data_IF_390454817964
#
_entry.id   IF_390454817964
#
_cell.length_a   1.000
_cell.length_b   1.000
_cell.length_c   1.000
_cell.angle_alpha   90.00
_cell.angle_beta   90.00
_cell.angle_gamma   90.00
#
_symmetry.space_group_name_H-M   'P 1'
#
loop_
_entity.id
_entity.type
_entity.pdbx_description
1 polymer ?
#
# COMPACT_ATOMS: atom_id res chain seq x y z
N UNK A 1 -43.73 -48.33 71.63
CA UNK A 1 -43.37 -47.95 73.00
C UNK A 1 -42.06 -48.47 73.13
N UNK A 2 -41.21 -47.59 73.72
CA UNK A 2 -40.07 -47.34 74.26
C UNK A 2 -39.20 -48.34 74.07
N UNK A 3 -37.60 -48.28 73.97
CA UNK A 3 -36.95 -47.46 74.28
C UNK A 3 -35.10 -47.59 73.87
N UNK A 4 -34.43 -46.33 74.36
CA UNK A 4 -33.47 -46.13 75.07
C UNK A 4 -32.01 -47.20 74.97
N UNK A 5 -31.12 -47.49 74.64
CA UNK A 5 -30.23 -46.59 74.75
C UNK A 5 -28.12 -46.81 74.53
N UNK A 6 -27.61 -45.43 74.04
CA UNK A 6 -26.29 -45.41 74.20
C UNK A 6 -25.04 -46.11 73.86
N UNK A 7 -23.91 -45.76 74.34
CA UNK A 7 -21.69 -46.22 73.73
C UNK A 7 -22.21 -46.58 72.21
N UNK A 8 -20.51 -46.22 72.38
CA UNK A 8 -19.17 -45.12 72.50
C UNK A 8 -18.65 -45.79 71.57
N UNK A 9 -17.99 -44.65 70.50
CA UNK A 9 -16.72 -44.09 70.23
C UNK A 9 -15.51 -45.68 70.45
N UNK A 10 -14.72 -45.34 68.53
CA UNK A 10 -13.96 -45.80 68.86
C UNK A 10 -13.29 -45.18 67.67
N UNK A 11 -12.74 -44.16 67.33
CA UNK A 11 -11.60 -42.91 66.42
C UNK A 11 -10.48 -43.71 65.85
N UNK A 12 -10.32 -44.45 65.29
CA UNK A 12 -9.16 -44.48 63.84
C UNK A 12 -9.04 -43.26 64.07
N UNK A 13 -7.77 -42.89 64.30
CA UNK A 13 -6.36 -42.03 63.45
C UNK A 13 -6.15 -42.49 62.42
N UNK A 14 -6.57 -42.12 61.39
CA UNK A 14 -5.70 -42.32 60.02
C UNK A 14 -4.73 -40.59 59.40
N UNK A 15 -3.64 -41.46 59.63
CA UNK A 15 -2.12 -40.12 59.04
C UNK A 15 -2.68 -39.55 57.82
N UNK A 16 -2.00 -38.52 57.85
CA UNK A 16 -2.33 -37.60 56.94
C UNK A 16 -0.90 -37.93 55.86
N UNK A 17 -1.31 -37.85 54.47
CA UNK A 17 -0.73 -38.54 53.38
C UNK A 17 -0.83 -37.18 52.34
N UNK A 18 -0.19 -36.15 52.09
CA UNK A 18 -0.84 -34.92 51.07
C UNK A 18 0.46 -35.53 50.00
N UNK A 19 0.08 -36.15 49.00
CA UNK A 19 0.66 -36.25 47.80
C UNK A 19 0.29 -34.91 46.98
N UNK A 20 1.13 -33.90 46.85
CA UNK A 20 0.48 -32.79 45.83
C UNK A 20 0.94 -33.12 44.53
N UNK A 21 0.03 -33.29 43.65
CA UNK A 21 -0.12 -33.51 42.01
C UNK A 21 -0.19 -31.63 41.57
N UNK A 22 1.07 -31.29 41.27
CA UNK A 22 0.96 -30.11 40.35
C UNK A 22 0.57 -30.35 38.88
N UNK A 23 -1.16 -30.37 38.69
CA UNK A 23 -1.66 -30.47 37.23
C UNK A 23 -1.50 -29.32 36.53
N UNK A 24 -0.16 -29.21 35.76
CA UNK A 24 -0.02 -28.52 34.98
C UNK A 24 -0.96 -28.07 33.53
N UNK A 25 -1.59 -26.70 34.06
CA UNK A 25 -2.84 -27.01 32.71
C UNK A 25 -1.82 -26.54 31.07
N UNK A 26 -2.29 -27.76 30.12
CA UNK A 26 -1.87 -27.53 28.94
C UNK A 26 -2.22 -26.03 28.26
N UNK A 27 -1.48 -25.27 27.59
CA UNK A 27 -1.34 -24.12 27.22
C UNK A 27 -1.89 -24.51 25.87
N UNK A 28 -2.69 -22.94 25.43
CA UNK A 28 -3.54 -23.39 24.36
C UNK A 28 -2.78 -23.22 23.32
N UNK A 29 -2.76 -24.00 22.25
CA UNK A 29 -1.95 -23.69 20.70
C UNK A 29 -1.47 -22.60 20.37
N UNK A 30 -0.25 -22.28 20.12
CA UNK A 30 0.04 -21.10 19.42
C UNK A 30 -0.46 -20.90 17.72
N UNK A 31 -1.24 -20.18 18.11
CA UNK A 31 -2.03 -19.14 16.41
C UNK A 31 -0.49 -19.38 15.06
N UNK A 32 -0.51 -19.59 14.27
CA UNK A 32 0.39 -19.55 13.29
C UNK A 32 0.40 -18.18 12.89
N UNK A 33 1.37 -17.10 13.03
CA UNK A 33 1.49 -15.84 12.94
C UNK A 33 0.34 -15.87 11.02
N UNK A 34 -0.28 -14.59 11.34
CA UNK A 34 -1.33 -13.93 10.31
C UNK A 34 -0.10 -13.68 9.08
N UNK A 35 0.04 -14.15 8.02
CA UNK A 35 0.36 -13.37 6.69
C UNK A 35 0.56 -11.99 6.91
N UNK A 36 1.25 -11.09 6.74
CA UNK A 36 1.04 -9.60 6.55
C UNK A 36 -0.32 -9.32 5.31
N UNK A 37 -0.70 -8.47 5.75
CA UNK A 37 -2.08 -7.58 5.02
C UNK A 37 -1.43 -8.05 3.09
N UNK A 38 -2.05 -8.63 2.03
CA UNK A 38 -1.37 -8.19 0.70
C UNK A 38 -1.86 -7.18 0.40
N UNK A 39 -0.86 -6.10 -0.21
CA UNK A 39 -1.59 -4.80 -0.63
C UNK A 39 -2.45 -5.23 -1.80
N UNK A 40 -3.66 -4.83 -1.47
CA UNK A 40 -4.99 -5.03 -2.64
C UNK A 40 -4.25 -4.17 -4.18
N UNK A 41 -4.56 -4.86 -5.18
CA UNK A 41 -4.34 -4.45 -6.19
C UNK A 41 -5.52 -3.47 -6.56
N UNK A 42 -4.63 -2.14 -6.88
CA UNK A 42 -5.64 -0.92 -7.32
C UNK A 42 -6.55 -1.27 -8.25
N UNK A 43 -6.04 -1.55 -9.78
CA UNK A 43 -6.90 -2.14 -10.92
C UNK A 43 -8.16 -3.03 -10.52
N UNK A 44 -7.72 -4.14 -9.80
CA UNK A 44 -8.39 -5.24 -9.10
C UNK A 44 -9.88 -4.63 -8.25
N UNK A 45 -9.24 -3.52 -7.41
CA UNK A 45 -10.25 -2.83 -6.30
C UNK A 45 -10.90 -1.73 -7.15
N UNK A 46 -10.39 -1.10 -7.91
CA UNK A 46 -11.36 -0.53 -8.84
C UNK A 46 -12.26 -1.30 -10.30
N UNK A 47 -12.17 -2.31 -10.18
CA UNK A 47 -12.86 -3.25 -10.93
C UNK A 47 -14.09 -3.75 -9.77
N UNK A 48 -14.01 -4.24 -9.08
CA UNK A 48 -14.96 -3.93 -7.88
C UNK A 48 -15.85 -3.14 -7.39
N UNK A 49 -15.18 -1.75 -7.24
CA UNK A 49 -15.91 -0.26 -7.17
C UNK A 49 -16.44 -0.29 -8.22
N UNK A 50 -16.13 -0.52 -9.41
CA UNK A 50 -17.05 0.19 -10.68
C UNK A 50 -18.22 -1.25 -11.04
N UNK A 51 -18.81 -2.20 -9.87
CA UNK A 51 -19.32 -2.80 -9.85
C UNK A 51 -19.39 -4.29 -10.66
N UNK A 52 -17.97 -4.23 -11.12
CA UNK A 52 -17.66 -5.69 -11.87
C UNK A 52 -17.31 -6.94 -11.17
N UNK A 53 -16.65 -8.43 -11.78
CA UNK A 53 -16.29 -9.22 -11.28
C UNK A 53 -15.13 -9.56 -11.77
N UNK A 54 -13.74 -9.40 -10.90
CA UNK A 54 -12.68 -9.22 -11.13
C UNK A 54 -12.27 -11.57 -11.89
N UNK A 55 -11.50 -11.73 -12.73
CA UNK A 55 -11.54 -13.31 -13.22
C UNK A 55 -9.70 -12.78 -13.85
N UNK A 56 -8.82 -13.89 -13.45
CA UNK A 56 -7.67 -13.51 -13.38
C UNK A 56 -7.45 -14.94 -14.99
N UNK A 57 -6.92 -14.45 -15.82
CA UNK A 57 -6.34 -15.01 -17.30
C UNK A 57 -5.12 -15.15 -17.74
N UNK A 58 -4.65 -16.29 -18.32
CA UNK A 58 -3.59 -16.25 -19.03
C UNK A 58 -3.56 -15.81 -20.77
N UNK A 59 -2.24 -15.31 -20.72
CA UNK A 59 -2.15 -14.55 -21.78
C UNK A 59 -1.60 -15.71 -22.82
N UNK A 60 -1.47 -15.96 -24.26
CA UNK A 60 -0.48 -16.48 -24.89
C UNK A 60 0.98 -17.05 -24.57
N UNK A 61 1.64 -16.05 -23.97
CA UNK A 61 2.73 -16.66 -23.21
C UNK A 61 3.10 -16.94 -21.59
N UNK A 62 1.67 -17.74 -21.36
CA UNK A 62 1.28 -17.48 -20.24
C UNK A 62 1.55 -16.74 -18.83
N UNK A 63 1.84 -15.35 -19.43
CA UNK A 63 1.58 -14.22 -18.60
C UNK A 63 0.25 -14.21 -17.77
N UNK A 64 0.24 -13.49 -16.61
CA UNK A 64 -1.56 -13.37 -15.76
C UNK A 64 -1.86 -12.04 -15.97
N UNK A 65 -3.16 -11.73 -16.51
CA UNK A 65 -3.76 -10.61 -16.42
C UNK A 65 -5.13 -10.51 -15.63
N UNK A 66 -5.97 -9.25 -15.43
CA UNK A 66 -6.88 -9.28 -14.55
C UNK A 66 -8.09 -9.20 -16.00
N UNK A 67 -9.31 -9.70 -15.62
CA UNK A 67 -10.27 -8.89 -16.72
C UNK A 67 -11.41 -8.37 -15.48
N UNK A 68 -11.82 -7.53 -15.86
CA UNK A 68 -13.12 -7.04 -14.99
C UNK A 68 -14.83 -7.31 -15.91
N UNK A 69 -15.32 -8.25 -15.36
CA UNK A 69 -16.53 -8.70 -16.00
C UNK A 69 -17.57 -7.83 -15.45
N UNK A 70 -18.37 -7.32 -16.17
CA UNK A 70 -19.49 -6.78 -16.18
C UNK A 70 -21.08 -7.64 -16.45
N UNK A 71 -22.47 -6.83 -16.49
CA UNK A 71 -23.35 -7.08 -17.15
C UNK A 71 -23.23 -7.61 -18.47
N UNK A 72 -24.48 -8.13 -18.99
CA UNK A 72 -24.32 -8.64 -20.68
C UNK A 72 -23.20 -8.90 -21.25
N UNK A 73 -22.30 -10.20 -20.61
CA UNK A 73 -20.78 -10.21 -20.85
C UNK A 73 -19.83 -9.01 -21.38
N UNK A 74 -20.13 -8.05 -20.86
CA UNK A 74 -19.01 -6.54 -20.84
C UNK A 74 -17.87 -6.62 -20.55
N UNK A 75 -16.69 -6.37 -20.93
CA UNK A 75 -15.39 -7.15 -20.08
C UNK A 75 -14.20 -5.60 -20.57
N UNK A 76 -13.22 -5.61 -19.17
CA UNK A 76 -12.15 -4.66 -19.82
C UNK A 76 -11.44 -5.69 -19.00
N UNK A 77 -9.97 -5.28 -19.25
CA UNK A 77 -9.09 -5.20 -18.90
C UNK A 77 -8.69 -4.73 -17.65
N UNK A 78 -8.22 -4.95 -16.20
CA UNK A 78 -8.72 -4.41 -15.22
C UNK A 78 -7.52 -2.86 -15.02
N UNK A 79 -6.35 -3.19 -15.71
CA UNK A 79 -5.53 -1.61 -15.60
C UNK A 79 -6.37 -0.59 -16.81
N UNK A 80 -6.56 -1.27 -17.79
CA UNK A 80 -7.60 -0.61 -18.85
C UNK A 80 -8.42 0.27 -18.34
N UNK A 81 -9.55 -0.47 -17.56
CA UNK A 81 -10.46 0.02 -16.85
C UNK A 81 -9.84 1.21 -16.07
N UNK A 82 -9.03 1.11 -15.07
CA UNK A 82 -8.19 1.94 -14.08
C UNK A 82 -8.01 3.61 -14.77
N UNK A 83 -7.51 2.99 -15.90
CA UNK A 83 -7.01 4.48 -17.06
C UNK A 83 -7.73 4.69 -17.62
N UNK A 84 -8.90 4.71 -17.79
CA UNK A 84 -9.97 5.09 -19.08
C UNK A 84 -9.76 4.21 -20.05
N UNK A 85 -9.06 3.72 -20.75
CA UNK A 85 -8.93 3.31 -21.86
C UNK A 85 -9.82 2.11 -22.29
N UNK A 86 -10.42 1.42 -21.39
CA UNK A 86 -11.82 0.78 -21.30
C UNK A 86 -12.93 1.36 -20.69
N UNK A 87 -14.00 1.44 -20.76
CA UNK A 87 -15.26 2.50 -20.57
C UNK A 87 -15.84 1.53 -19.68
N UNK A 88 -16.21 2.38 -18.46
CA UNK A 88 -16.79 1.96 -17.08
C UNK A 88 -17.97 1.21 -17.90
N UNK A 89 -18.52 0.03 -16.78
CA UNK A 89 -19.56 -0.93 -17.75
C UNK A 89 -19.13 -1.65 -19.01
N UNK A 90 -17.89 -1.82 -18.65
CA UNK A 90 -17.13 -2.83 -20.00
C UNK A 90 -17.53 -2.24 -22.08
N UNK A 91 -16.46 -3.13 -22.39
CA UNK A 91 -16.94 -3.49 -23.97
C UNK A 91 -17.43 -4.77 -23.70
N UNK A 92 -18.28 -4.88 -25.44
CA UNK A 92 -18.68 -5.95 -25.79
C UNK A 92 -17.92 -6.91 -26.53
N UNK A 93 -17.55 -7.69 -25.69
CA UNK A 93 -17.09 -9.22 -27.01
C UNK A 93 -17.14 -9.63 -27.43
N UNK A 94 -18.60 -10.33 -27.82
CA UNK A 94 -19.38 -11.02 -28.91
C UNK A 94 -19.50 -10.73 -30.37
N UNK A 95 -18.64 -10.12 -30.60
CA UNK A 95 -18.09 -9.63 -32.23
C UNK A 95 -16.72 -10.37 -32.34
N UNK A 96 -15.62 -10.87 -31.09
CA UNK A 96 -14.61 -11.44 -31.58
C UNK A 96 -14.23 -12.66 -31.44
N UNK A 97 -13.73 -13.02 -32.34
CA UNK A 97 -13.97 -14.56 -32.54
C UNK A 97 -12.74 -15.50 -31.36
N UNK A 98 -11.57 -14.52 -32.06
CA UNK A 98 -10.21 -15.03 -31.03
C UNK A 98 -10.36 -14.50 -29.71
N UNK A 99 -9.12 -15.13 -28.55
CA UNK A 99 -8.96 -14.32 -27.82
C UNK A 99 -7.84 -13.10 -27.88
N UNK A 100 -6.79 -13.00 -29.15
CA UNK A 100 -6.50 -12.14 -29.54
C UNK A 100 -7.24 -10.61 -29.78
N UNK A 101 -8.34 -11.19 -30.64
CA UNK A 101 -8.94 -9.88 -30.97
C UNK A 101 -9.93 -9.19 -29.54
N UNK A 102 -10.36 -10.33 -28.77
CA UNK A 102 -10.83 -9.75 -27.02
C UNK A 102 -9.82 -9.36 -26.53
N UNK A 103 -8.78 -9.67 -26.49
CA UNK A 103 -7.63 -8.98 -25.94
C UNK A 103 -7.20 -7.65 -26.30
N UNK A 104 -6.96 -7.54 -27.76
CA UNK A 104 -6.99 -5.86 -27.98
C UNK A 104 -8.49 -5.22 -27.83
N UNK A 105 -9.18 -5.49 -27.74
CA UNK A 105 -10.89 -4.71 -27.59
C UNK A 105 -10.87 -4.39 -26.30
N UNK A 106 -10.20 -5.45 -25.13
CA UNK A 106 -10.47 -5.06 -23.80
C UNK A 106 -9.71 -4.19 -23.06
N UNK A 107 -7.95 -4.21 -23.67
CA UNK A 107 -7.05 -3.33 -23.48
C UNK A 107 -6.74 -2.24 -24.44
N UNK A 108 -8.25 -2.09 -24.66
CA UNK A 108 -8.76 -0.76 -25.22
C UNK A 108 -8.41 -0.41 -26.70
N UNK A 109 -7.88 -1.09 -27.32
CA UNK A 109 -7.92 -0.90 -28.75
C UNK A 109 -8.65 -1.34 -29.85
N UNK A 110 -8.11 -0.88 -31.04
CA UNK A 110 -9.25 -1.21 -32.02
C UNK A 110 -8.51 -2.24 -33.00
N UNK A 111 -9.86 -3.69 -32.86
CA UNK A 111 -8.98 -4.38 -33.69
C UNK A 111 -9.89 -4.75 -35.56
N UNK A 112 -8.45 -4.86 -36.39
CA UNK A 112 -9.06 -4.68 -37.55
C UNK A 112 -8.90 -6.37 -38.02
N UNK A 113 -9.03 -7.39 -38.52
CA UNK A 113 -9.63 -8.19 -39.76
C UNK A 113 -8.31 -8.32 -40.73
N UNK A 114 -7.41 -8.78 -40.23
CA UNK A 114 -6.85 -9.01 -41.54
C UNK A 114 -6.63 -10.12 -42.91
N UNK A 115 -6.89 -11.10 -41.68
CA UNK A 115 -6.77 -12.35 -42.78
C UNK A 115 -8.31 -13.59 -42.40
N UNK A 116 -7.85 -14.63 -42.77
CA UNK A 116 -9.07 -16.35 -42.16
C UNK A 116 -10.30 -15.67 -41.25
N UNK A 117 -11.13 -14.63 -41.79
CA UNK A 117 -12.31 -14.01 -41.01
C UNK A 117 -13.32 -14.76 -40.81
N UNK A 118 -13.84 -14.81 -39.56
CA UNK A 118 -14.98 -15.66 -38.81
C UNK A 118 -14.35 -17.55 -38.68
N UNK A 119 -13.10 -17.31 -38.44
CA UNK A 119 -12.35 -18.44 -37.85
C UNK A 119 -11.58 -18.31 -36.62
N UNK A 120 -11.39 -19.76 -35.95
CA UNK A 120 -10.59 -19.72 -34.77
C UNK A 120 -9.26 -19.48 -35.06
N UNK A 121 -9.08 -18.79 -36.16
CA UNK A 121 -7.09 -18.63 -37.00
C UNK A 121 -7.40 -17.49 -37.64
N UNK A 122 -8.29 -16.38 -36.88
CA UNK A 122 -8.86 -15.44 -37.65
C UNK A 122 -7.50 -14.18 -37.57
N UNK A 123 -7.13 -13.67 -38.15
CA UNK A 123 -5.77 -13.00 -38.55
C UNK A 123 -6.00 -11.08 -38.46
N UNK A 124 -5.43 -10.50 -37.58
CA UNK A 124 -5.72 -9.33 -37.34
C UNK A 124 -4.93 -8.11 -36.44
N UNK A 125 -5.07 -6.80 -37.25
CA UNK A 125 -4.18 -6.22 -35.95
C UNK A 125 -5.30 -5.82 -34.83
N UNK A 126 -4.04 -5.11 -33.80
CA UNK A 126 -4.23 -4.21 -32.61
C UNK A 126 -4.06 -2.82 -32.45
N UNK A 127 -4.84 -1.88 -33.66
CA UNK A 127 -4.60 -0.46 -33.26
C UNK A 127 -4.69 0.53 -31.96
N UNK A 128 -3.33 0.64 -31.34
CA UNK A 128 -3.54 0.68 -29.92
C UNK A 128 -4.06 2.40 -29.56
N UNK A 129 -4.18 3.21 -28.36
CA UNK A 129 -4.67 4.37 -28.02
C UNK A 129 -3.40 5.27 -28.59
N UNK A 130 -2.44 5.41 -28.35
CA UNK A 130 -1.10 6.06 -29.04
C UNK A 130 -0.81 5.78 -30.56
N UNK A 131 -1.51 4.91 -31.36
CA UNK A 131 -1.35 4.96 -32.89
C UNK A 131 -0.42 3.66 -32.97
N UNK A 132 0.20 2.96 -32.35
CA UNK A 132 0.68 1.87 -32.37
C UNK A 132 -0.25 0.34 -33.00
N UNK A 133 0.20 -0.01 -34.02
CA UNK A 133 -0.14 -0.67 -34.28
C UNK A 133 0.57 -2.36 -33.91
N UNK A 134 -0.18 -2.65 -33.41
CA UNK A 134 0.40 -4.34 -33.50
C UNK A 134 -0.21 -5.33 -34.23
N UNK A 135 0.68 -6.91 -34.95
CA UNK A 135 -0.16 -7.94 -34.76
C UNK A 135 -0.79 -8.39 -33.32
N UNK A 136 -2.04 -8.94 -33.71
CA UNK A 136 -2.90 -8.84 -32.44
C UNK A 136 -2.43 -10.46 -31.56
N UNK A 137 -2.37 -11.16 -32.36
CA UNK A 137 -1.60 -12.04 -31.79
C UNK A 137 -0.06 -12.15 -31.23
N UNK A 138 0.42 -11.50 -31.60
CA UNK A 138 2.13 -10.77 -31.26
C UNK A 138 1.39 -9.71 -29.91
N UNK A 139 0.64 -9.13 -29.91
CA UNK A 139 0.13 -8.64 -28.68
C UNK A 139 -0.18 -9.13 -27.56
N UNK A 140 -0.64 -9.71 -27.89
CA UNK A 140 -2.20 -11.32 -26.99
C UNK A 140 -0.59 -12.28 -26.61
N UNK A 141 0.20 -12.30 -27.05
CA UNK A 141 1.45 -12.76 -26.92
C UNK A 141 2.79 -11.97 -25.95
N UNK A 142 2.24 -10.92 -25.63
CA UNK A 142 3.15 -9.55 -25.38
C UNK A 142 4.82 -9.69 -25.80
N UNK A 143 4.94 -10.22 -27.21
CA UNK A 143 5.81 -9.50 -28.26
C UNK A 143 5.52 -8.49 -28.66
N UNK A 144 4.52 -7.52 -28.54
CA UNK A 144 4.08 -5.92 -29.56
C UNK A 144 3.46 -5.75 -27.54
N UNK A 145 4.00 -5.15 -27.25
CA UNK A 145 3.69 -4.40 -25.97
C UNK A 145 2.67 -3.46 -26.44
N UNK A 146 1.55 -3.20 -25.24
CA UNK A 146 1.10 -2.31 -25.18
C UNK A 146 1.18 -0.90 -26.11
N UNK A 147 0.12 0.27 -25.66
CA UNK A 147 0.94 1.17 -25.71
C UNK A 147 1.08 1.82 -23.60
N UNK A 148 2.51 2.11 -23.68
CA UNK A 148 2.89 3.04 -22.92
C UNK A 148 2.09 4.27 -22.84
N UNK A 149 1.02 4.64 -22.60
CA UNK A 149 -0.06 5.27 -22.58
C UNK A 149 0.72 6.16 -21.96
N UNK A 150 1.76 7.34 -22.08
CA UNK A 150 3.55 7.63 -21.52
C UNK A 150 3.93 7.10 -21.11
N UNK A 151 5.06 6.72 -21.34
CA UNK A 151 6.47 6.55 -21.04
C UNK A 151 6.07 5.52 -19.99
N UNK A 152 5.97 4.19 -19.40
CA UNK A 152 5.37 3.43 -18.47
C UNK A 152 6.66 3.43 -17.57
N UNK A 153 7.14 3.72 -16.29
CA UNK A 153 8.29 4.07 -15.98
C UNK A 153 8.21 3.06 -14.50
N UNK A 154 9.06 1.92 -14.97
CA UNK A 154 9.57 1.19 -13.66
C UNK A 154 10.53 1.33 -13.25
N UNK A 155 11.80 2.15 -13.30
CA UNK A 155 12.53 3.09 -12.76
C UNK A 155 12.14 4.45 -12.15
N UNK A 156 12.00 4.12 -10.70
CA UNK A 156 11.58 5.50 -9.80
C UNK A 156 11.99 6.55 -10.12
N UNK A 157 14.17 6.69 -10.68
CA UNK A 157 14.74 7.76 -10.95
C UNK A 157 14.47 8.26 -12.26
N UNK A 158 14.08 7.55 -13.58
CA UNK A 158 13.70 7.70 -14.77
C UNK A 158 12.01 8.16 -14.36
N UNK A 159 11.40 7.99 -13.41
CA UNK A 159 9.74 7.98 -12.69
C UNK A 159 9.83 9.86 -12.52
N UNK A 160 10.32 10.04 -11.39
CA UNK A 160 10.45 11.35 -11.18
C UNK A 160 11.36 12.30 -12.01
N UNK A 161 12.26 12.17 -12.79
CA UNK A 161 12.82 12.95 -13.53
C UNK A 161 11.76 13.22 -14.67
N UNK A 162 11.27 12.37 -15.10
CA UNK A 162 9.97 12.63 -15.80
C UNK A 162 8.31 13.72 -15.23
N UNK A 163 8.56 13.36 -14.25
CA UNK A 163 6.81 13.91 -13.34
C UNK A 163 6.90 15.54 -12.32
N UNK A 164 8.19 15.48 -12.34
CA UNK A 164 8.53 16.28 -11.61
C UNK A 164 8.41 16.45 -10.40
N UNK A 165 7.21 16.27 -9.44
CA UNK A 165 6.72 16.21 -8.35
C UNK A 165 5.29 15.26 -8.26
N UNK A 166 5.81 14.16 -7.61
CA UNK A 166 4.08 13.72 -6.94
C UNK A 166 4.44 12.80 -5.46
N UNK A 167 3.56 13.38 -4.98
CA UNK A 167 3.74 13.34 -3.60
C UNK A 167 3.27 11.45 -3.33
N UNK A 168 2.41 10.92 -3.95
CA UNK A 168 2.36 9.35 -3.87
C UNK A 168 2.58 9.17 -5.64
N UNK A 169 3.91 7.84 -5.91
CA UNK A 169 3.89 7.22 -7.19
C UNK A 169 2.38 6.96 -7.60
N UNK A 170 2.25 7.20 -8.77
CA UNK A 170 1.04 6.85 -9.23
C UNK A 170 1.28 6.74 -10.88
N UNK A 171 0.22 5.82 -11.68
CA UNK A 171 0.74 5.55 -12.99
C UNK A 171 1.31 7.41 -13.72
N UNK A 172 2.43 7.30 -14.63
CA UNK A 172 2.62 6.57 -15.59
C UNK A 172 3.72 5.47 -14.88
N UNK A 173 3.71 5.39 -13.98
CA UNK A 173 4.55 4.34 -12.52
C UNK A 173 3.55 3.38 -12.59
N UNK A 174 4.87 2.01 -12.95
CA UNK A 174 4.04 0.71 -12.82
C UNK A 174 5.27 -0.26 -11.83
N UNK A 175 6.34 0.35 -11.75
CA UNK A 175 7.20 -0.71 -10.59
C UNK A 175 6.44 -0.54 -9.62
N UNK A 176 7.19 -1.86 -8.50
CA UNK A 176 7.19 -1.86 -6.94
C UNK A 176 6.61 -0.60 -6.30
N UNK A 177 5.58 -0.98 -5.24
CA UNK A 177 5.38 -0.04 -4.33
C UNK A 177 6.43 0.68 -3.33
N UNK A 178 8.04 -0.37 -3.01
CA UNK A 178 9.23 0.19 -2.78
C UNK A 178 9.96 -0.51 -3.46
N UNK A 179 10.93 0.19 -4.77
CA UNK A 179 11.72 -0.40 -5.50
C UNK A 179 12.72 -0.97 -4.95
N UNK A 180 14.10 -1.76 -5.12
CA UNK A 180 15.23 -2.17 -4.99
C UNK A 180 15.89 -0.96 -5.18
N UNK A 181 15.59 0.05 -6.38
CA UNK A 181 16.93 0.46 -6.69
C UNK A 181 16.91 1.67 -5.33
N UNK A 182 15.43 2.14 -4.90
CA UNK A 182 15.48 3.02 -3.72
C UNK A 182 16.18 2.15 -2.41
N UNK A 183 15.85 1.00 -2.05
CA UNK A 183 16.72 0.47 -1.24
C UNK A 183 18.04 0.47 -1.21
N UNK A 184 18.79 0.14 -2.20
CA UNK A 184 19.87 0.33 -2.94
C UNK A 184 20.16 1.55 -2.66
N UNK A 185 19.80 2.28 -3.28
CA UNK A 185 20.54 3.94 -2.74
C UNK A 185 20.19 4.64 -1.43
N UNK A 186 19.16 4.34 -0.86
CA UNK A 186 19.15 4.59 0.97
C UNK A 186 20.58 3.76 1.69
N UNK A 187 20.91 2.38 1.41
CA UNK A 187 21.92 1.94 1.86
C UNK A 187 22.91 2.45 1.59
N UNK A 188 23.59 2.69 -0.22
CA UNK A 188 24.27 3.23 -0.16
C UNK A 188 25.06 4.61 0.43
N UNK A 189 24.05 5.58 0.77
CA UNK A 189 23.62 6.68 0.99
C UNK A 189 23.71 6.70 2.95
N UNK A 190 23.85 5.30 3.48
CA UNK A 190 23.89 5.05 5.07
C UNK A 190 22.78 5.60 5.65
N UNK A 191 21.85 5.53 4.85
CA UNK A 191 20.17 6.16 5.35
C UNK A 191 19.71 4.49 6.48
N UNK A 192 20.14 3.52 5.53
CA UNK A 192 20.03 2.77 6.39
C UNK A 192 21.20 1.65 6.22
N UNK A 193 21.15 0.67 7.11
CA UNK A 193 22.35 -0.48 7.59
C UNK A 193 22.03 -1.78 6.93
N UNK A 194 23.30 -1.94 5.46
CA UNK A 194 22.62 -3.19 4.91
C UNK A 194 22.62 -4.53 4.92
N UNK A 195 22.87 -4.67 6.22
CA UNK A 195 22.92 -5.70 7.31
C UNK A 195 21.05 -5.82 7.77
N UNK A 196 20.60 -4.72 7.64
CA UNK A 196 19.25 -4.60 8.39
C UNK A 196 18.19 -5.68 7.85
N UNK A 197 17.40 -6.00 8.44
CA UNK A 197 16.08 -7.46 7.97
C UNK A 197 15.25 -6.46 6.49
N UNK A 198 14.85 -7.32 5.74
CA UNK A 198 13.93 -7.07 4.79
C UNK A 198 12.64 -5.84 5.01
N UNK A 199 12.47 -6.45 6.62
CA UNK A 199 11.22 -5.37 6.65
C UNK A 199 11.00 -4.17 7.21
N UNK A 200 13.08 -3.94 7.36
CA UNK A 200 13.10 -2.51 7.86
C UNK A 200 13.96 -1.72 6.88
N UNK A 201 14.41 -2.55 6.13
CA UNK A 201 14.73 -2.23 4.79
C UNK A 201 13.75 -1.69 3.96
N UNK A 202 12.53 -2.03 3.41
CA UNK A 202 11.63 -1.79 2.90
C UNK A 202 10.65 -0.61 3.74
N UNK A 203 10.45 -0.16 5.43
CA UNK A 203 10.35 0.34 6.04
C UNK A 203 10.37 1.85 5.61
N UNK A 204 10.32 2.42 4.15
CA UNK A 204 10.28 3.89 4.07
C UNK A 204 8.79 3.98 3.08
N UNK A 205 8.62 5.28 2.92
CA UNK A 205 7.78 5.84 1.93
C UNK A 205 8.52 6.69 1.11
N UNK A 206 8.61 6.85 -0.45
CA UNK A 206 9.19 8.17 -1.00
C UNK A 206 8.14 8.69 -2.27
N UNK A 207 8.82 9.31 -2.68
CA UNK A 207 8.25 10.97 -3.59
C UNK A 207 9.04 11.61 -4.33
N UNK A 208 8.46 11.88 -5.55
CA UNK A 208 8.92 12.67 -6.52
C UNK A 208 9.37 14.38 -5.80
N UNK A 209 10.19 15.00 -5.80
CA UNK A 209 10.42 16.48 -5.70
C UNK A 209 11.68 17.04 -6.12
N UNK A 210 11.09 18.30 -6.95
CA UNK A 210 12.48 18.89 -7.55
C UNK A 210 13.29 17.56 -8.74
N UNK A 211 11.92 17.10 -9.55
CA UNK A 211 12.48 15.55 -10.29
C UNK A 211 13.48 15.24 -9.66
N UNK A 212 13.41 14.71 -8.86
CA UNK A 212 14.78 14.08 -7.95
C UNK A 212 13.38 12.72 -6.85
N UNK A 213 13.69 11.86 -6.68
CA UNK A 213 13.57 10.47 -5.59
C UNK A 213 13.64 11.39 -4.08
N UNK A 214 12.81 11.44 -3.33
CA UNK A 214 12.90 11.79 -2.26
C UNK A 214 12.54 10.43 -1.24
N UNK A 215 13.66 10.23 -0.17
CA UNK A 215 12.78 9.30 0.54
C UNK A 215 13.03 9.60 2.02
N UNK A 216 11.85 8.63 3.12
CA UNK A 216 11.64 9.01 4.47
C UNK A 216 11.60 7.91 4.97
N UNK A 217 12.30 7.34 5.77
CA UNK A 217 13.03 6.07 6.23
C UNK A 217 11.48 6.30 7.74
N UNK A 218 10.84 5.41 7.74
CA UNK A 218 9.58 5.18 9.39
C UNK A 218 11.06 4.77 10.35
N UNK A 219 11.10 6.05 11.09
CA UNK A 219 11.52 5.45 12.23
C UNK A 219 11.16 5.34 13.31
N UNK A 220 10.46 5.53 14.64
CA UNK A 220 10.04 5.22 15.93
C UNK A 220 9.46 7.15 15.94
N UNK A 221 8.75 7.08 15.82
CA UNK A 221 7.87 8.56 15.53
C UNK A 221 8.32 9.76 14.47
N UNK A 222 8.53 9.15 13.21
CA UNK A 222 8.72 10.02 12.26
C UNK A 222 7.18 10.01 11.67
N UNK A 223 6.74 11.45 11.46
CA UNK A 223 5.42 11.53 10.18
C UNK A 223 5.90 11.80 9.04
N UNK A 224 6.42 10.82 8.14
CA UNK A 224 6.30 10.78 6.98
C UNK A 224 4.98 11.28 5.63
N UNK A 225 4.02 10.96 6.38
CA UNK A 225 3.05 10.91 5.35
C UNK A 225 1.90 12.31 5.67
N UNK A 226 2.36 13.01 6.75
CA UNK A 226 1.89 14.07 7.38
C UNK A 226 2.27 15.22 6.44
N UNK A 227 1.04 16.24 6.41
CA UNK A 227 1.72 17.23 5.87
C UNK A 227 2.33 18.08 7.25
N UNK A 228 3.38 19.44 7.17
CA UNK A 228 4.04 20.05 8.21
C UNK A 228 2.78 20.72 8.75
N UNK A 229 2.75 20.54 10.28
CA UNK A 229 1.92 22.08 10.45
C UNK A 229 2.41 23.44 10.62
N UNK A 230 2.11 24.48 9.85
CA UNK A 230 3.15 25.52 9.94
C UNK A 230 1.98 26.51 10.41
N UNK A 231 1.11 26.06 11.30
CA UNK A 231 -0.04 26.64 12.25
C UNK A 231 0.92 27.36 13.64
N UNK A 232 0.47 28.99 13.62
CA UNK A 232 0.83 29.73 14.70
C UNK A 232 -0.20 29.67 16.02
N UNK A 233 -1.39 28.89 15.93
CA UNK A 233 -2.85 28.84 16.51
C UNK A 233 -2.24 27.40 17.34
N UNK A 234 -2.87 27.55 18.43
CA UNK A 234 -2.46 26.57 19.63
C UNK A 234 -4.21 26.11 20.00
N UNK A 235 -3.83 24.48 19.83
CA UNK A 235 -4.84 23.67 20.18
C UNK A 235 -5.42 23.65 21.52
N UNK A 236 -6.72 23.42 21.48
CA UNK A 236 -7.32 22.89 23.02
C UNK A 236 -6.42 22.02 23.70
N UNK A 237 -5.90 21.01 23.06
CA UNK A 237 -5.16 20.03 24.02
C UNK A 237 -3.48 20.85 24.52
N UNK A 238 -3.44 21.85 23.75
CA UNK A 238 -1.77 22.71 24.15
C UNK A 238 -2.05 23.32 25.39
N UNK A 239 -3.65 24.15 25.34
CA UNK A 239 -4.47 25.06 26.06
C UNK A 239 -4.57 24.55 27.48
N UNK A 240 -5.02 23.33 27.46
CA UNK A 240 -5.57 22.32 28.74
C UNK A 240 -4.02 22.02 29.19
N UNK A 241 -2.90 21.64 28.32
CA UNK A 241 -1.51 21.37 28.76
C UNK A 241 -1.06 22.51 29.54
N UNK A 242 -1.03 23.77 29.39
CA UNK A 242 -0.75 24.85 30.06
C UNK A 242 -1.45 24.89 31.27
N UNK A 243 -2.97 24.82 31.26
CA UNK A 243 -3.73 25.03 32.50
C UNK A 243 -2.74 24.33 33.58
N UNK A 244 -2.70 23.16 33.12
CA UNK A 244 -1.96 22.14 33.91
C UNK A 244 -0.58 22.14 34.27
N UNK A 245 0.03 23.02 33.55
CA UNK A 245 1.71 22.82 33.78
C UNK A 245 1.98 24.36 33.16
N UNK A 246 1.71 25.52 33.86
CA UNK A 246 1.46 26.81 33.29
C UNK A 246 2.58 27.18 33.33
N UNK A 247 4.20 26.61 33.77
CA UNK A 247 5.48 27.61 33.30
C UNK A 247 6.46 26.34 32.66
N UNK A 248 5.83 25.51 31.86
CA UNK A 248 6.31 24.42 31.13
C UNK A 248 7.42 24.55 30.00
N UNK A 249 8.13 24.56 29.95
CA UNK A 249 9.53 24.98 28.90
C UNK A 249 9.55 24.55 27.31
N UNK A 250 8.65 23.52 27.42
CA UNK A 250 8.36 22.30 26.10
C UNK A 250 6.95 21.79 26.53
N UNK A 251 5.91 21.87 25.30
CA UNK A 251 4.69 21.05 25.34
C UNK A 251 5.48 19.71 24.47
N UNK A 252 4.66 18.95 25.26
CA UNK A 252 5.33 17.30 23.99
C UNK A 252 4.53 16.94 22.77
N UNK A 253 5.37 16.61 21.87
CA UNK A 253 4.41 16.12 20.83
C UNK A 253 3.51 15.49 20.98
N UNK A 254 3.20 14.57 22.00
CA UNK A 254 2.02 13.64 21.75
C UNK A 254 0.75 15.03 22.21
N UNK A 255 1.48 16.11 22.51
CA UNK A 255 0.17 16.97 22.96
C UNK A 255 0.24 17.88 21.45
N UNK A 256 1.16 18.63 21.17
CA UNK A 256 1.63 19.47 19.62
C UNK A 256 0.98 19.00 18.45
N UNK A 257 0.81 17.80 18.41
CA UNK A 257 1.20 16.42 17.15
C UNK A 257 2.94 16.55 17.03
N UNK A 258 3.02 15.64 15.72
CA UNK A 258 4.19 15.34 15.14
C UNK A 258 4.76 15.97 14.43
N UNK A 259 3.75 16.26 13.81
CA UNK A 259 4.02 17.16 12.37
C UNK A 259 4.21 18.98 12.30
N UNK A 260 4.13 19.48 13.75
CA UNK A 260 4.55 20.67 13.65
C UNK A 260 5.78 21.05 13.62
N UNK A 261 5.61 22.59 12.55
CA UNK A 261 7.30 22.97 12.81
C UNK A 261 8.11 23.60 14.09
N UNK A 262 6.91 23.58 15.21
CA UNK A 262 7.07 24.78 16.15
C UNK A 262 7.47 23.85 17.06
N UNK A 263 8.63 24.56 18.06
CA UNK A 263 8.61 24.01 19.79
C UNK A 263 7.58 24.90 20.38
N UNK A 264 6.66 24.41 21.24
CA UNK A 264 6.24 25.56 22.05
C UNK A 264 6.02 25.16 23.44
N UNK A 265 6.25 26.31 24.09
CA UNK A 265 5.95 26.43 25.80
C UNK A 265 4.90 26.88 25.96
N UNK A 266 4.84 26.81 27.79
CA UNK A 266 3.81 27.56 28.42
C UNK A 266 4.19 28.45 29.03
N UNK A 267 3.73 29.70 28.98
CA UNK A 267 3.98 30.95 29.63
C UNK A 267 2.55 31.26 30.50
N UNK A 268 2.45 31.55 31.54
CA UNK A 268 1.05 31.88 32.37
C UNK A 268 -0.01 31.81 32.27
N UNK A 269 0.59 30.09 31.92
CA UNK A 269 -1.12 29.04 31.51
C UNK A 269 -1.01 29.00 30.10
N UNK A 270 -1.02 30.00 28.96
CA UNK A 270 -1.45 29.81 27.74
C UNK A 270 0.21 29.43 26.94
N UNK A 271 0.20 28.60 26.05
CA UNK A 271 0.83 28.08 25.04
C UNK A 271 1.52 29.41 24.27
N UNK A 272 2.82 29.24 24.17
CA UNK A 272 3.52 30.13 23.12
C UNK A 272 4.29 29.07 22.43
N UNK A 273 4.27 30.06 20.46
CA UNK A 273 5.72 29.38 19.95
C UNK A 273 7.05 29.55 20.84
N UNK A 274 7.52 28.79 20.85
CA UNK A 274 9.05 28.79 21.78
C UNK A 274 9.97 29.38 20.59
N UNK A 275 9.96 28.07 19.30
CA UNK A 275 10.82 28.87 18.28
C UNK A 275 10.49 27.99 16.69
N UNK A 276 10.74 28.37 16.03
CA UNK A 276 10.73 26.98 14.56
C UNK A 276 11.48 26.42 14.31
N UNK A 277 11.62 24.86 14.56
CA UNK A 277 12.61 23.59 14.79
C UNK A 277 12.78 22.99 13.33
N UNK A 278 11.98 22.84 12.23
CA UNK A 278 11.60 22.31 11.25
C UNK A 278 11.23 22.92 10.07
N UNK A 279 11.57 23.07 8.92
CA UNK A 279 11.46 23.65 7.25
C UNK A 279 9.93 22.59 7.19
N UNK A 280 9.06 23.06 6.14
CA UNK A 280 8.32 22.78 5.40
C UNK A 280 9.09 22.61 3.90
N UNK A 281 9.21 21.51 3.07
CA UNK A 281 9.40 21.59 1.99
C UNK A 281 8.25 22.45 0.89
N UNK A 282 8.29 22.52 -0.23
CA UNK A 282 7.79 22.93 -1.07
C UNK A 282 5.81 22.48 -1.44
N UNK A 283 6.60 20.97 -1.36
CA UNK A 283 5.02 19.86 -1.53
C UNK A 283 4.54 19.96 0.06
N UNK A 284 4.84 21.16 0.87
CA UNK A 284 4.43 21.01 2.44
C UNK A 284 4.57 19.66 3.93
N UNK A 285 5.86 18.77 2.93
CA UNK A 285 6.37 17.53 4.68
C UNK A 285 7.57 18.74 5.14
N UNK A 286 7.71 18.53 6.46
CA UNK A 286 9.19 18.18 7.19
C UNK A 286 10.22 17.72 6.14
N UNK A 287 10.59 18.83 5.82
CA UNK A 287 11.92 18.63 4.64
C UNK A 287 12.85 17.74 5.27
N UNK A 288 13.45 18.29 7.19
CA UNK A 288 14.05 17.72 8.23
C UNK A 288 14.42 16.07 7.90
N UNK A 289 13.16 15.30 7.58
CA UNK A 289 12.92 14.24 7.62
C UNK A 289 12.83 13.49 6.24
N UNK A 290 13.09 14.18 5.20
CA UNK A 290 12.80 13.79 3.70
C UNK A 290 14.51 13.75 3.44
N UNK A 291 15.18 12.75 2.42
CA UNK A 291 16.22 12.52 1.97
C UNK A 291 16.28 12.41 0.87
N UNK A 292 16.99 13.01 -0.51
CA UNK A 292 17.38 13.00 -1.94
C UNK A 292 18.13 11.90 -2.26
N UNK A 293 17.28 10.91 -3.04
CA UNK A 293 18.11 9.58 -3.24
C UNK A 293 19.21 9.84 -4.56
N UNK A 294 20.08 9.90 -4.81
CA UNK A 294 20.83 9.85 -5.83
C UNK A 294 21.29 8.67 -6.74
N UNK A 295 20.40 8.52 -7.96
CA UNK A 295 20.75 7.10 -8.84
C UNK A 295 21.86 6.50 -9.02
N UNK A 296 22.53 5.50 -9.26
CA UNK A 296 23.69 4.86 -9.40
C UNK A 296 24.74 5.38 -10.12
#
# INVERSE_FOLDING_TARGET
MRTTRLFAWVLLLATLSLSGCAGGTPAPPATPPASPPAIANPASENCLKQGGTLEIRKRGDGGEYGVCLFEDNRQCEEWALLRGDCPVGGRKVTGYVTEAAQYCAITGGEYAVTGNSNTDNEQGTCTLKDGQVCDAREYYQGKCPAPAGQASYADPFAYCAAVGAADVPAAPYDGPAMPEAIVQAMVRQGIIASDAPAAIQQNAVWRCMNSQVWACHRGANLPCEEKADTSKVASAEMSEFCKANPAASVIPAAVTGRATVYEWKCADGQPRVAKQVFQSDPQGYLADFWQELAPQ
#
